data_IF_220506985226
#
_entry.id   IF_220506985226
#
_cell.length_a   1.000
_cell.length_b   1.000
_cell.length_c   1.000
_cell.angle_alpha   90.00
_cell.angle_beta   90.00
_cell.angle_gamma   90.00
#
_symmetry.space_group_name_H-M   'P 1'
#
loop_
_entity.id
_entity.type
_entity.pdbx_description
1 polymer ?
#
# COMPACT_ATOMS: atom_id res chain seq x y z
N UNK A 1 2.51 19.84 -22.43
CA UNK A 1 2.03 19.28 -21.15
C UNK A 1 0.44 18.97 -21.00
N UNK A 2 -0.57 19.88 -21.02
CA UNK A 2 -2.09 19.76 -20.83
C UNK A 2 -2.86 18.81 -21.70
N UNK A 3 -2.55 18.69 -23.26
CA UNK A 3 -2.91 17.38 -23.77
C UNK A 3 -2.32 15.71 -23.13
N UNK A 4 -1.16 15.89 -22.68
CA UNK A 4 -0.72 14.28 -21.77
C UNK A 4 -1.64 14.03 -20.67
N UNK A 5 -1.46 15.25 -20.24
CA UNK A 5 -2.52 14.95 -18.54
C UNK A 5 -3.97 14.94 -19.29
N UNK A 6 -4.58 15.29 -20.40
CA UNK A 6 -5.99 15.09 -20.45
C UNK A 6 -6.17 13.84 -21.23
N UNK A 7 -5.20 13.46 -22.14
CA UNK A 7 -4.87 11.52 -22.69
C UNK A 7 -4.62 11.28 -21.56
N UNK A 8 -4.00 10.85 -20.11
CA UNK A 8 -3.62 10.47 -19.01
C UNK A 8 -4.84 9.88 -18.50
N UNK A 9 -6.06 10.95 -18.44
CA UNK A 9 -7.77 11.30 -18.07
C UNK A 9 -8.47 10.34 -18.84
N UNK A 10 -8.61 10.82 -19.83
CA UNK A 10 -9.37 9.84 -20.86
C UNK A 10 -8.77 8.62 -21.08
N UNK A 11 -7.91 8.09 -21.00
CA UNK A 11 -7.52 6.56 -20.60
C UNK A 11 -7.86 6.05 -18.89
N UNK A 12 -7.41 6.96 -17.84
CA UNK A 12 -8.22 6.16 -16.90
C UNK A 12 -9.55 6.11 -16.34
N UNK A 13 -10.22 6.89 -17.22
CA UNK A 13 -11.61 6.99 -17.15
C UNK A 13 -12.40 5.89 -18.30
N UNK A 14 -11.52 5.17 -18.86
CA UNK A 14 -12.40 4.16 -20.09
C UNK A 14 -12.77 5.10 -21.25
N UNK A 15 -12.29 6.35 -21.12
CA UNK A 15 -13.16 7.21 -22.51
C UNK A 15 -12.24 6.39 -23.69
N UNK A 16 -10.48 6.67 -23.45
CA UNK A 16 -10.16 6.39 -24.67
C UNK A 16 -9.85 4.79 -24.95
N UNK A 17 -10.41 4.60 -26.27
CA UNK A 17 -10.22 3.29 -27.27
C UNK A 17 -11.26 2.48 -26.96
N UNK A 18 -12.61 3.22 -25.97
CA UNK A 18 -13.84 2.16 -26.08
C UNK A 18 -13.99 1.14 -24.92
N UNK A 19 -14.52 -0.05 -25.58
CA UNK A 19 -14.62 -0.85 -24.71
C UNK A 19 -13.59 -1.69 -24.16
N UNK A 20 -12.43 -1.59 -25.52
CA UNK A 20 -10.88 -2.08 -24.66
C UNK A 20 -10.70 -1.69 -23.52
N UNK A 21 -10.56 -0.25 -23.64
CA UNK A 21 -9.98 0.20 -22.43
C UNK A 21 -11.06 -0.17 -20.88
N UNK A 22 -12.07 0.59 -21.43
CA UNK A 22 -13.21 -0.03 -20.21
C UNK A 22 -12.61 -1.95 -19.51
N UNK A 23 -12.49 -2.57 -20.64
CA UNK A 23 -11.95 -4.13 -20.16
C UNK A 23 -10.73 -3.80 -19.32
N UNK A 24 -9.85 -3.21 -19.71
CA UNK A 24 -8.71 -3.01 -19.24
C UNK A 24 -8.74 -2.11 -17.79
N UNK A 25 -9.48 -1.37 -17.23
CA UNK A 25 -9.82 -0.41 -16.52
C UNK A 25 -10.24 -1.42 -15.35
N UNK A 26 -11.21 -2.35 -16.15
CA UNK A 26 -11.84 -2.84 -14.94
C UNK A 26 -11.61 -4.56 -14.55
N UNK A 27 -10.12 -4.93 -15.39
CA UNK A 27 -9.29 -5.57 -14.86
C UNK A 27 -8.31 -5.32 -13.69
N UNK A 28 -8.15 -3.70 -14.09
CA UNK A 28 -7.38 -3.30 -13.37
C UNK A 28 -8.17 -3.27 -11.84
N UNK A 29 -9.30 -2.89 -11.55
CA UNK A 29 -10.29 -2.78 -10.40
C UNK A 29 -10.74 -4.01 -9.79
N UNK A 30 -10.24 -5.04 -10.57
CA UNK A 30 -10.48 -6.35 -10.23
C UNK A 30 -9.60 -7.22 -9.07
N UNK A 31 -8.40 -6.34 -9.95
CA UNK A 31 -7.21 -6.68 -9.67
C UNK A 31 -6.22 -6.51 -7.97
N UNK A 32 -7.23 -5.32 -8.21
CA UNK A 32 -6.85 -3.94 -6.82
C UNK A 32 -7.80 -4.77 -5.82
N UNK A 33 -9.49 -5.17 -6.15
CA UNK A 33 -9.70 -5.80 -4.82
C UNK A 33 -9.32 -6.98 -4.58
N UNK A 34 -9.45 -7.92 -5.74
CA UNK A 34 -8.17 -9.15 -5.40
C UNK A 34 -6.96 -8.80 -4.16
N UNK A 35 -6.02 -7.60 -4.78
CA UNK A 35 -5.25 -7.26 -3.64
C UNK A 35 -5.49 -7.28 -2.32
N UNK A 36 -6.05 -6.00 -2.34
CA UNK A 36 -6.49 -5.59 -0.83
C UNK A 36 -7.20 -6.46 0.05
N UNK A 37 -7.87 -7.81 -0.34
CA UNK A 37 -8.80 -8.80 0.09
C UNK A 37 -7.81 -9.87 0.30
N UNK A 38 -7.00 -10.25 -0.41
CA UNK A 38 -5.45 -10.97 -0.36
C UNK A 38 -4.25 -10.85 1.09
N UNK A 39 -4.45 -9.27 0.59
CA UNK A 39 -3.47 -8.24 1.73
C UNK A 39 -4.18 -8.63 3.55
N UNK A 40 -5.71 -8.09 3.41
CA UNK A 40 -6.19 -8.17 4.52
C UNK A 40 -6.08 -9.86 5.22
N UNK A 41 -6.75 -10.66 4.57
CA UNK A 41 -6.53 -12.26 4.37
C UNK A 41 -5.04 -12.72 4.93
N UNK A 42 -3.86 -12.42 4.17
CA UNK A 42 -2.85 -12.81 4.69
C UNK A 42 -2.42 -11.80 6.26
N UNK A 43 -2.60 -10.57 6.14
CA UNK A 43 -2.86 -10.44 7.49
C UNK A 43 -3.70 -11.04 8.53
N UNK A 44 -5.16 -11.10 8.41
CA UNK A 44 -5.36 -12.11 9.38
C UNK A 44 -5.33 -13.65 9.94
N UNK A 45 -4.57 -14.17 8.66
CA UNK A 45 -3.63 -15.35 9.05
C UNK A 45 -2.50 -15.26 10.35
N UNK A 46 -1.22 -14.15 9.82
CA UNK A 46 -0.56 -13.81 9.83
C UNK A 46 0.17 -12.97 11.84
N UNK A 47 -1.36 -12.49 11.73
CA UNK A 47 -1.63 -11.36 12.71
C UNK A 47 -0.94 -12.19 14.30
N UNK A 48 -0.28 -11.36 15.40
CA UNK A 48 -0.57 -12.51 16.61
C UNK A 48 -1.90 -12.68 17.13
N UNK A 49 -2.20 -13.76 17.82
CA UNK A 49 -3.52 -13.44 19.02
C UNK A 49 -3.33 -12.72 19.85
N UNK A 50 -4.33 -12.34 19.81
CA UNK A 50 -4.32 -10.98 20.88
C UNK A 50 -3.79 -9.66 20.58
N UNK A 51 -3.00 -9.81 19.87
CA UNK A 51 -2.97 -8.41 19.03
C UNK A 51 -2.95 -8.16 17.57
N UNK A 52 -2.93 -6.67 17.30
CA UNK A 52 -3.25 -6.04 15.62
C UNK A 52 -2.22 -5.34 15.72
N UNK A 53 -0.87 -6.52 15.92
CA UNK A 53 0.02 -5.87 15.15
C UNK A 53 0.90 -6.13 14.16
N UNK A 54 1.90 -5.74 13.80
CA UNK A 54 2.60 -6.73 12.53
C UNK A 54 3.06 -7.78 12.54
N UNK A 55 3.06 -8.67 11.72
CA UNK A 55 3.43 -10.31 11.77
C UNK A 55 4.56 -9.91 12.36
N UNK A 56 5.27 -11.10 12.95
CA UNK A 56 6.41 -11.43 12.96
C UNK A 56 7.90 -11.02 11.48
N UNK A 57 8.74 -10.38 12.03
CA UNK A 57 9.82 -10.06 10.91
C UNK A 57 10.28 -11.71 9.92
N UNK A 58 10.41 -11.88 8.55
CA UNK A 58 10.70 -12.70 8.13
C UNK A 58 12.56 -13.14 8.65
N UNK A 59 12.12 -14.44 7.89
CA UNK A 59 13.72 -14.76 8.96
C UNK A 59 15.13 -14.37 8.11
N UNK A 60 14.70 -14.42 6.39
CA UNK A 60 15.50 -13.86 5.93
C UNK A 60 16.09 -11.73 6.00
N UNK A 61 17.88 -12.00 6.50
CA UNK A 61 17.61 -10.29 6.26
C UNK A 61 17.94 -9.91 5.22
N UNK A 62 17.79 -10.45 3.65
CA UNK A 62 17.48 -9.67 2.30
C UNK A 62 16.28 -9.10 2.42
N UNK A 63 14.89 -9.94 2.93
CA UNK A 63 13.58 -9.42 2.51
C UNK A 63 13.69 -7.98 2.70
N UNK A 64 13.59 -7.77 3.77
CA UNK A 64 13.23 -6.27 4.14
C UNK A 64 13.77 -4.84 3.68
N UNK A 65 15.45 -5.11 3.02
CA UNK A 65 15.34 -4.49 2.19
C UNK A 65 15.02 -4.10 0.78
N UNK A 66 14.65 -4.97 0.56
CA UNK A 66 14.22 -5.32 -0.95
C UNK A 66 12.92 -4.87 -0.89
N UNK A 67 12.16 -4.88 0.18
CA UNK A 67 10.60 -4.28 0.47
C UNK A 67 10.73 -2.42 0.43
N UNK A 68 11.90 -2.25 1.72
CA UNK A 68 11.88 -0.64 1.51
C UNK A 68 12.71 -0.11 0.38
N UNK A 69 12.99 -0.64 -0.46
CA UNK A 69 13.83 0.18 -1.86
C UNK A 69 12.54 -0.04 -2.83
N UNK A 70 11.98 -0.85 -2.75
CA UNK A 70 10.06 -0.81 -3.68
C UNK A 70 9.59 0.30 -2.95
N UNK A 71 9.33 -0.10 -1.92
CA UNK A 71 8.37 1.40 -1.08
C UNK A 71 9.38 2.82 -1.00
N UNK A 72 10.38 2.97 -0.92
CA UNK A 72 11.09 4.34 -1.40
C UNK A 72 10.73 4.43 -2.84
N UNK A 73 11.52 3.73 -3.56
CA UNK A 73 10.97 3.85 -5.49
C UNK A 73 9.66 4.48 -5.83
N UNK A 74 8.25 3.75 -5.01
CA UNK A 74 7.32 3.93 -5.24
C UNK A 74 6.46 5.49 -4.37
N UNK A 75 7.28 5.25 -3.60
CA UNK A 75 7.06 6.90 -2.79
C UNK A 75 7.43 8.33 -3.60
N UNK A 76 8.91 7.70 -4.26
CA UNK A 76 8.74 8.92 -5.19
C UNK A 76 7.62 9.65 -5.88
N UNK A 77 7.56 8.02 -7.01
CA UNK A 77 7.18 8.30 -7.85
C UNK A 77 5.51 8.32 -7.58
N UNK A 78 5.30 8.23 -6.41
CA UNK A 78 3.82 8.36 -6.22
C UNK A 78 3.80 9.54 -4.65
N UNK A 79 4.52 10.64 -4.81
CA UNK A 79 4.42 11.14 -3.51
C UNK A 79 3.72 11.59 -2.67
N UNK A 80 2.25 11.75 -2.58
CA UNK A 80 1.41 11.38 -2.06
C UNK A 80 1.29 10.53 -1.17
N UNK A 81 1.77 9.04 -1.54
CA UNK A 81 1.98 7.89 -1.22
C UNK A 81 3.10 7.68 0.02
N UNK A 82 4.03 8.22 -0.72
CA UNK A 82 5.34 8.33 0.35
C UNK A 82 5.41 9.22 1.35
N UNK A 83 4.46 10.15 0.91
CA UNK A 83 3.94 10.87 2.58
C UNK A 83 3.49 10.27 3.23
N UNK A 84 2.27 9.62 3.15
CA UNK A 84 1.50 9.22 3.79
C UNK A 84 2.23 7.92 4.77
N UNK A 85 3.23 7.02 4.10
CA UNK A 85 4.02 6.43 4.73
C UNK A 85 5.06 6.24 5.70
N UNK A 86 5.60 8.28 5.54
CA UNK A 86 6.21 8.51 6.53
C UNK A 86 6.03 9.43 7.62
N UNK A 87 4.11 9.50 7.05
CA UNK A 87 3.33 10.00 8.12
C UNK A 87 3.05 8.92 9.44
N UNK A 88 2.64 7.76 8.83
CA UNK A 88 2.52 6.54 9.78
C UNK A 88 3.49 6.16 10.28
N UNK A 89 4.60 6.48 9.67
CA UNK A 89 6.35 6.10 10.34
C UNK A 89 6.28 6.87 11.88
N UNK A 90 6.27 8.08 11.89
CA UNK A 90 6.44 8.86 12.48
C UNK A 90 5.38 8.72 13.82
N UNK A 91 3.91 8.60 13.49
CA UNK A 91 3.14 8.25 13.87
C UNK A 91 3.13 6.70 14.94
N UNK A 92 4.06 5.99 14.18
CA UNK A 92 4.63 5.24 14.97
C UNK A 92 5.28 4.87 16.25
N UNK A 93 6.56 5.68 15.74
CA UNK A 93 7.66 5.81 16.48
C UNK A 93 6.96 7.45 17.35
N UNK A 94 6.58 8.32 17.40
CA UNK A 94 6.04 8.94 18.38
C UNK A 94 4.85 8.89 19.47
N UNK A 95 4.23 8.27 18.69
CA UNK A 95 2.85 7.72 19.28
C UNK A 95 2.77 6.55 19.98
N UNK A 96 2.97 5.60 19.19
CA UNK A 96 2.49 4.20 19.37
C UNK A 96 3.39 3.65 20.22
N UNK A 97 5.00 3.48 19.69
CA UNK A 97 5.64 2.97 20.85
C UNK A 97 5.98 4.10 22.16
N UNK A 98 5.80 5.14 22.37
CA UNK A 98 5.50 5.40 23.49
C UNK A 98 4.82 5.50 24.49
N UNK A 99 3.34 5.20 24.78
CA UNK A 99 2.09 5.14 24.74
C UNK A 99 2.14 3.43 25.21
N UNK A 100 2.46 3.20 26.33
CA UNK A 100 2.65 1.71 26.94
C UNK A 100 1.14 0.65 26.37
N UNK A 101 -0.35 1.59 26.73
CA UNK A 101 -0.64 0.39 26.10
C UNK A 101 -1.33 0.61 24.69
N UNK A 102 -1.09 1.73 23.78
CA UNK A 102 -1.03 1.40 22.25
C UNK A 102 -0.12 0.30 22.15
N UNK A 103 1.29 0.25 22.46
CA UNK A 103 2.42 -0.87 22.21
C UNK A 103 1.54 -1.91 22.61
N UNK A 104 1.23 -2.30 23.32
CA UNK A 104 0.54 -3.71 23.87
C UNK A 104 0.08 -3.95 23.14
N UNK A 105 -0.89 -3.42 22.35
CA UNK A 105 -1.89 -3.50 21.17
C UNK A 105 -1.49 -3.87 19.35
N UNK A 106 -0.59 -2.56 19.04
CA UNK A 106 -0.26 -2.45 17.81
C UNK A 106 1.41 -3.21 17.88
N UNK A 107 2.33 -3.04 19.39
CA UNK A 107 3.21 -3.70 18.72
C UNK A 107 3.46 -5.16 19.24
#
# INVERSE_FOLDING_TARGET
MAKTVEQGIALHEGRRYGTANLIVMLTACLALITLIVTGVWMWWKRRPHGRAGAPARPTSRRTPYTVIAIMAGLGLLFPLAGITMLAVLLLDWLVIRRVARLNRIFG
#
